data_IF_462723417456
#
_entry.id   IF_462723417456
#
_cell.length_a   1.000
_cell.length_b   1.000
_cell.length_c   1.000
_cell.angle_alpha   90.00
_cell.angle_beta   90.00
_cell.angle_gamma   90.00
#
_symmetry.space_group_name_H-M   'P 1'
#
loop_
_entity.id
_entity.type
_entity.pdbx_description
1 polymer ?
#
# COMPACT_ATOMS: atom_id res chain seq x y z
N UNK A 1 -11.48 59.21 7.00
CA UNK A 1 -11.14 58.73 5.62
C UNK A 1 -10.41 57.48 6.36
N UNK A 2 -10.95 56.50 6.28
CA UNK A 2 -10.27 54.95 6.11
C UNK A 2 -10.57 54.54 4.63
N UNK A 3 -10.05 54.42 3.88
CA UNK A 3 -9.51 53.51 2.76
C UNK A 3 -9.77 52.05 2.49
N UNK A 4 -10.49 51.23 1.66
CA UNK A 4 -11.17 50.40 1.62
C UNK A 4 -10.15 49.66 0.63
N UNK A 5 -9.17 49.07 1.09
CA UNK A 5 -8.43 47.78 0.59
C UNK A 5 -8.14 46.22 0.63
N UNK A 6 -9.82 45.69 0.81
CA UNK A 6 -10.19 44.35 0.45
C UNK A 6 -10.99 44.02 -0.23
N UNK A 7 -10.38 43.38 -1.17
CA UNK A 7 -11.01 42.58 -2.14
C UNK A 7 -10.10 42.37 -3.88
N UNK A 8 -9.33 41.42 -3.56
CA UNK A 8 -8.48 41.31 -5.21
C UNK A 8 -7.79 39.82 -4.82
N UNK A 9 -7.97 38.87 -4.02
CA UNK A 9 -7.71 37.61 -4.42
C UNK A 9 -8.29 36.58 -4.08
N UNK A 10 -9.14 36.10 -5.12
CA UNK A 10 -9.42 34.70 -5.33
C UNK A 10 -9.82 34.57 -6.44
N UNK A 11 -9.66 34.61 -8.29
CA UNK A 11 -10.23 34.34 -8.94
C UNK A 11 -9.10 33.43 -9.78
N UNK A 12 -8.74 32.11 -9.32
CA UNK A 12 -7.84 31.34 -9.19
C UNK A 12 -9.03 30.15 -10.44
N UNK A 13 -8.81 30.28 -11.61
CA UNK A 13 -8.90 29.86 -13.12
C UNK A 13 -8.59 28.26 -13.06
N UNK A 14 -10.28 27.45 -12.78
CA UNK A 14 -9.56 26.13 -13.16
C UNK A 14 -9.38 25.76 -14.42
N UNK A 15 -7.69 25.57 -14.23
CA UNK A 15 -6.93 24.97 -15.27
C UNK A 15 -7.43 23.49 -15.14
N UNK A 16 -7.90 23.26 -16.91
CA UNK A 16 -7.62 22.35 -17.35
C UNK A 16 -6.83 20.81 -16.42
N UNK A 17 -6.94 20.06 -16.51
CA UNK A 17 -5.90 19.38 -16.18
C UNK A 17 -5.36 18.68 -17.75
N UNK A 18 -3.56 18.41 -17.42
CA UNK A 18 -3.24 18.33 -18.41
C UNK A 18 -3.68 17.14 -19.27
N UNK A 19 -3.58 16.87 -20.92
CA UNK A 19 -3.97 16.08 -21.33
C UNK A 19 -2.90 14.91 -21.42
N UNK A 20 -3.13 13.71 -21.38
CA UNK A 20 -2.33 12.16 -20.50
C UNK A 20 -1.72 12.77 -21.96
N UNK A 21 0.02 13.13 -21.21
CA UNK A 21 1.44 12.88 -22.41
C UNK A 21 0.83 11.66 -23.34
N UNK A 22 0.28 11.66 -24.78
CA UNK A 22 0.01 11.12 -25.72
C UNK A 22 0.87 11.51 -26.66
N UNK A 23 1.79 12.35 -26.95
CA UNK A 23 3.13 13.32 -27.72
C UNK A 23 4.08 12.29 -27.37
N UNK A 24 4.59 11.32 -25.97
CA UNK A 24 5.50 11.03 -25.55
C UNK A 24 5.32 9.60 -26.09
N UNK A 25 6.24 8.67 -26.76
CA UNK A 25 5.98 6.99 -26.53
C UNK A 25 6.75 6.60 -25.55
N UNK A 26 6.37 5.05 -25.05
CA UNK A 26 7.54 4.68 -24.65
C UNK A 26 8.59 3.83 -25.40
N UNK A 27 9.64 3.99 -24.97
CA UNK A 27 10.63 3.82 -26.09
C UNK A 27 10.46 2.03 -26.07
N UNK A 28 11.00 2.11 -27.55
CA UNK A 28 10.70 1.01 -28.15
C UNK A 28 11.18 -0.80 -27.47
N UNK A 29 12.64 -0.14 -26.97
CA UNK A 29 13.49 -0.97 -26.63
C UNK A 29 13.66 -1.09 -24.51
N UNK A 30 12.48 0.21 -24.08
CA UNK A 30 12.22 -0.08 -23.13
C UNK A 30 11.15 -1.02 -22.56
N UNK A 31 10.40 -1.59 -23.55
CA UNK A 31 9.32 -2.94 -23.04
C UNK A 31 9.98 -4.42 -23.37
N UNK A 32 9.47 -5.18 -21.97
CA UNK A 32 9.66 -6.36 -22.73
C UNK A 32 8.29 -7.11 -22.40
N UNK A 33 8.47 -8.62 -22.94
CA UNK A 33 6.97 -9.18 -23.33
C UNK A 33 7.31 -9.98 -21.75
N UNK A 34 6.16 -10.42 -21.19
CA UNK A 34 5.94 -11.23 -20.11
C UNK A 34 5.52 -12.89 -20.64
N UNK A 35 6.37 -13.84 -21.07
CA UNK A 35 5.67 -14.72 -21.52
C UNK A 35 4.45 -15.87 -20.69
N UNK A 36 4.87 -15.40 -18.91
CA UNK A 36 4.47 -16.65 -18.53
C UNK A 36 4.21 -15.57 -17.09
N UNK A 37 3.08 -16.28 -16.23
CA UNK A 37 2.81 -15.52 -15.28
C UNK A 37 3.79 -15.38 -14.43
N UNK A 38 4.02 -14.10 -13.31
CA UNK A 38 5.33 -13.41 -12.75
C UNK A 38 5.54 -14.55 -11.23
N UNK A 39 4.37 -14.92 -11.03
CA UNK A 39 4.09 -15.81 -9.63
C UNK A 39 3.94 -17.22 -10.02
N UNK A 40 3.45 -17.71 -10.64
CA UNK A 40 2.84 -18.96 -10.55
C UNK A 40 3.51 -20.40 -11.81
N UNK A 41 3.88 -19.40 -13.28
CA UNK A 41 4.94 -19.66 -14.54
C UNK A 41 3.79 -20.02 -15.15
N UNK A 42 2.31 -20.05 -15.22
CA UNK A 42 1.65 -19.99 -15.86
C UNK A 42 1.31 -19.30 -17.51
N UNK A 43 1.32 -19.84 -18.43
CA UNK A 43 1.31 -19.68 -19.95
C UNK A 43 -0.09 -18.77 -20.21
N UNK A 44 -1.01 -19.60 -20.09
CA UNK A 44 -2.06 -19.66 -19.89
C UNK A 44 -2.78 -18.49 -19.60
N UNK A 45 -3.84 -17.56 -20.39
CA UNK A 45 -3.97 -16.11 -19.79
C UNK A 45 -5.44 -15.36 -20.38
N UNK A 46 -6.25 -14.61 -20.08
CA UNK A 46 -6.76 -13.56 -20.77
C UNK A 46 -7.18 -12.45 -20.20
N UNK A 47 -6.73 -11.69 -21.42
CA UNK A 47 -7.14 -9.86 -21.12
C UNK A 47 -8.17 -9.64 -20.42
N UNK A 48 -7.53 -8.36 -19.57
CA UNK A 48 -8.60 -8.11 -18.58
C UNK A 48 -8.99 -6.54 -19.08
N UNK A 49 -7.98 -5.51 -19.27
CA UNK A 49 -8.04 -4.73 -19.96
C UNK A 49 -7.01 -4.63 -21.04
N UNK A 50 -7.17 -4.08 -22.29
CA UNK A 50 -6.63 -3.77 -23.48
C UNK A 50 -5.91 -2.34 -24.09
N UNK A 51 -6.03 -1.74 -23.03
CA UNK A 51 -5.85 0.09 -23.63
C UNK A 51 -5.87 0.43 -21.98
N UNK A 52 -4.81 0.41 -20.89
CA UNK A 52 -4.60 1.19 -20.04
C UNK A 52 -3.64 2.44 -20.20
N UNK A 53 -3.64 3.36 -19.46
CA UNK A 53 -2.34 4.88 -19.52
C UNK A 53 -2.71 5.15 -18.37
N UNK A 54 -1.33 5.84 -17.92
CA UNK A 54 -1.51 6.60 -16.27
C UNK A 54 -2.56 8.06 -16.36
N UNK A 55 -3.63 7.60 -16.18
CA UNK A 55 -4.56 8.82 -15.39
C UNK A 55 -4.46 8.96 -14.37
N UNK A 56 -3.31 8.96 -13.47
CA UNK A 56 -3.31 9.04 -11.61
C UNK A 56 -1.94 9.99 -11.64
N UNK A 57 -0.98 9.84 -12.39
CA UNK A 57 0.14 11.34 -12.40
C UNK A 57 0.17 11.98 -13.17
N UNK A 58 0.01 11.20 -14.76
CA UNK A 58 -0.08 11.72 -15.84
C UNK A 58 1.63 12.08 -16.30
N UNK A 59 2.24 11.04 -16.06
CA UNK A 59 4.03 11.37 -15.94
C UNK A 59 4.36 10.08 -16.67
N UNK A 60 3.92 8.55 -17.65
CA UNK A 60 4.39 7.56 -17.96
C UNK A 60 3.50 7.70 -19.27
N UNK A 61 3.84 7.88 -20.52
CA UNK A 61 3.48 7.74 -21.83
C UNK A 61 3.37 6.02 -22.26
N UNK A 62 2.64 6.10 -23.22
CA UNK A 62 2.13 4.56 -23.48
C UNK A 62 1.26 3.86 -23.13
N UNK A 63 0.83 3.17 -24.13
CA UNK A 63 -0.54 2.16 -23.56
C UNK A 63 0.14 0.59 -23.16
N UNK A 64 -1.20 0.35 -22.36
CA UNK A 64 -0.43 -0.83 -21.23
C UNK A 64 -1.79 -1.88 -21.61
N UNK A 65 -1.41 -3.43 -21.48
CA UNK A 65 -2.65 -4.20 -21.21
C UNK A 65 -2.39 -4.88 -19.75
N UNK A 66 -3.34 -5.35 -19.38
CA UNK A 66 -3.30 -6.08 -18.09
C UNK A 66 -3.94 -7.61 -18.41
N UNK A 67 -3.62 -8.72 -18.11
CA UNK A 67 -3.52 -9.96 -18.63
C UNK A 67 -4.20 -10.70 -16.98
N UNK A 68 -4.45 -11.85 -17.10
CA UNK A 68 -5.18 -12.46 -16.08
C UNK A 68 -4.48 -13.32 -16.11
N UNK A 69 -3.86 -14.38 -15.23
CA UNK A 69 -3.63 -15.90 -15.18
C UNK A 69 -4.53 -16.64 -15.34
N UNK A 70 -4.56 -17.69 -16.02
CA UNK A 70 -5.85 -18.63 -15.74
C UNK A 70 -5.65 -19.73 -14.52
N UNK A 71 -4.00 -19.63 -14.30
CA UNK A 71 -3.99 -20.84 -13.64
C UNK A 71 -3.94 -19.98 -11.47
N UNK A 72 -3.35 -19.19 -11.58
CA UNK A 72 -3.41 -18.55 -10.46
C UNK A 72 -4.20 -17.04 -10.08
N UNK A 73 -4.45 -16.70 -11.40
CA UNK A 73 -5.68 -15.43 -10.99
C UNK A 73 -4.61 -14.14 -11.15
N UNK A 74 -3.42 -13.95 -10.82
CA UNK A 74 -2.43 -13.08 -10.31
C UNK A 74 -2.93 -12.05 -12.16
N UNK A 75 -2.93 -10.63 -11.57
CA UNK A 75 -3.03 -9.98 -12.80
C UNK A 75 -1.43 -9.28 -13.25
N UNK A 76 -1.04 -9.25 -14.34
CA UNK A 76 0.01 -8.70 -14.79
C UNK A 76 -0.08 -7.64 -16.11
N UNK A 77 1.08 -6.76 -16.47
CA UNK A 77 1.23 -5.66 -17.54
C UNK A 77 1.81 -7.29 -18.50
N UNK A 78 1.91 -6.79 -19.73
CA UNK A 78 2.30 -7.43 -20.62
C UNK A 78 1.83 -6.47 -22.18
N UNK A 79 2.69 -6.14 -23.02
CA UNK A 79 4.13 -5.91 -22.60
C UNK A 79 4.52 -4.93 -20.93
N UNK A 80 5.51 -4.98 -20.43
CA UNK A 80 5.77 -3.74 -19.60
C UNK A 80 6.79 -3.18 -19.76
N UNK A 81 7.43 -2.30 -18.43
CA UNK A 81 8.62 -1.24 -18.76
C UNK A 81 9.63 -2.43 -18.34
N UNK A 82 10.97 -2.53 -19.00
CA UNK A 82 11.83 -3.27 -18.61
C UNK A 82 12.45 -2.94 -17.06
N UNK A 83 13.67 -3.67 -16.59
CA UNK A 83 14.14 -3.21 -14.95
C UNK A 83 14.77 -1.28 -15.20
N UNK A 84 15.31 -1.31 -16.46
CA UNK A 84 16.35 -0.26 -17.19
C UNK A 84 15.08 1.52 -17.78
N UNK A 85 14.13 1.07 -17.84
CA UNK A 85 13.27 2.16 -18.21
C UNK A 85 12.25 1.97 -17.08
N UNK A 86 11.67 1.21 -15.79
CA UNK A 86 10.89 1.74 -15.26
C UNK A 86 10.77 2.78 -14.47
N UNK A 87 11.91 3.43 -14.38
CA UNK A 87 11.90 4.75 -13.73
C UNK A 87 11.92 6.24 -14.84
N UNK A 88 11.05 5.88 -15.55
CA UNK A 88 10.39 6.80 -16.16
C UNK A 88 8.89 6.91 -15.93
N UNK A 89 8.27 6.33 -15.35
CA UNK A 89 7.01 6.28 -14.98
C UNK A 89 7.20 7.01 -13.51
N UNK A 90 8.29 7.28 -13.10
CA UNK A 90 8.62 7.72 -11.37
C UNK A 90 9.27 9.29 -11.56
N UNK A 91 9.15 9.71 -12.76
CA UNK A 91 9.59 10.68 -13.23
C UNK A 91 9.06 11.94 -11.83
N UNK A 92 7.66 12.30 -12.08
CA UNK A 92 7.17 13.25 -11.22
C UNK A 92 6.20 12.79 -10.31
N UNK A 93 6.72 11.13 -9.81
CA UNK A 93 6.31 10.75 -8.39
C UNK A 93 6.55 11.54 -7.29
N UNK A 94 5.63 12.09 -6.39
CA UNK A 94 5.67 12.91 -5.03
C UNK A 94 6.18 11.55 -4.04
N UNK A 95 6.63 10.52 -4.18
CA UNK A 95 6.75 10.22 -2.63
C UNK A 95 7.87 10.72 -1.51
N UNK A 96 8.30 11.99 -2.03
CA UNK A 96 9.24 13.22 -1.76
C UNK A 96 8.56 13.91 -0.69
N UNK A 97 7.48 13.74 -0.32
CA UNK A 97 6.45 14.65 0.49
C UNK A 97 6.58 14.22 1.92
N UNK A 98 6.67 14.66 2.92
CA UNK A 98 7.18 14.33 4.08
C UNK A 98 5.57 13.69 4.88
N UNK A 99 5.72 12.52 5.48
CA UNK A 99 4.55 11.63 6.04
C UNK A 99 3.89 12.67 6.71
N UNK A 100 2.56 13.22 5.77
CA UNK A 100 1.40 13.76 6.16
C UNK A 100 0.87 12.56 7.17
N UNK A 101 0.87 12.53 8.54
CA UNK A 101 0.16 11.77 9.24
C UNK A 101 -0.89 11.86 8.79
N UNK A 102 -1.27 11.28 8.30
CA UNK A 102 -3.09 10.77 7.83
C UNK A 102 -3.85 10.34 9.17
N UNK A 103 -4.36 11.67 9.94
CA UNK A 103 -4.95 10.86 11.13
C UNK A 103 -6.49 10.54 10.63
N UNK A 104 -6.50 9.35 10.42
CA UNK A 104 -7.33 8.48 9.80
C UNK A 104 -8.76 8.66 11.24
N UNK A 105 -8.66 8.56 12.21
CA UNK A 105 -9.55 9.40 12.95
C UNK A 105 -9.29 10.61 14.29
N UNK A 106 -9.44 11.51 13.05
CA UNK A 106 -10.25 12.99 13.74
C UNK A 106 -11.93 13.00 13.19
N UNK A 107 -12.10 11.84 14.44
CA UNK A 107 -13.50 11.92 14.35
C UNK A 107 -14.37 13.43 15.10
N UNK A 108 -14.59 14.08 14.62
CA UNK A 108 -15.07 15.31 14.87
C UNK A 108 -16.61 14.85 15.88
N UNK A 109 -16.97 13.89 15.74
CA UNK A 109 -17.91 13.03 16.73
C UNK A 109 -17.69 13.35 18.41
N UNK A 110 -18.63 13.04 19.14
CA UNK A 110 -18.27 12.64 20.60
C UNK A 110 -18.38 11.21 20.56
N UNK A 111 -18.82 10.76 20.11
CA UNK A 111 -19.01 9.32 19.94
C UNK A 111 -16.88 8.62 19.16
N UNK A 112 -16.95 9.01 18.43
CA UNK A 112 -15.63 8.58 18.03
C UNK A 112 -14.49 8.94 18.72
N UNK A 113 -14.68 10.13 19.68
CA UNK A 113 -13.64 10.92 20.30
C UNK A 113 -13.54 9.80 21.89
N UNK A 114 -14.32 9.06 22.14
CA UNK A 114 -15.27 8.58 23.48
C UNK A 114 -13.91 6.92 22.66
N UNK A 115 -14.13 6.28 21.40
CA UNK A 115 -13.78 5.04 20.34
C UNK A 115 -12.20 5.18 20.33
N UNK A 116 -11.74 6.80 20.16
CA UNK A 116 -10.32 6.91 20.33
C UNK A 116 -9.69 6.47 21.34
N UNK A 117 -10.13 7.57 22.56
CA UNK A 117 -9.55 7.01 23.98
C UNK A 117 -8.99 5.47 24.24
N UNK A 118 -10.58 4.48 23.99
CA UNK A 118 -10.61 3.49 24.20
C UNK A 118 -9.63 2.87 23.15
N UNK A 119 -9.30 3.02 21.61
CA UNK A 119 -7.74 2.61 21.03
C UNK A 119 -6.77 2.99 21.36
N UNK A 120 -6.80 4.01 22.05
CA UNK A 120 -5.26 4.64 22.39
C UNK A 120 -4.93 3.13 23.77
N UNK A 121 -6.05 3.34 24.64
CA UNK A 121 -5.84 2.38 26.10
C UNK A 121 -5.55 0.84 25.25
N UNK A 122 -6.18 -0.19 24.27
CA UNK A 122 -5.72 -0.81 23.67
C UNK A 122 -4.19 -0.93 23.19
N UNK A 123 -4.10 -0.04 22.04
CA UNK A 123 -3.02 0.02 21.53
C UNK A 123 -1.25 0.02 22.41
N UNK A 124 -1.74 1.49 23.94
CA UNK A 124 -0.95 1.23 24.90
C UNK A 124 -0.93 0.06 25.53
N UNK A 125 -2.18 -0.64 26.13
CA UNK A 125 -2.00 -1.90 26.58
C UNK A 125 -0.97 -3.21 25.80
N UNK A 126 -0.95 -3.05 24.39
CA UNK A 126 0.00 -3.82 24.07
C UNK A 126 1.39 -3.17 23.17
N UNK A 127 1.28 -1.80 23.31
CA UNK A 127 2.73 -1.42 23.35
C UNK A 127 3.09 -0.22 23.81
N UNK A 128 3.73 -0.48 25.34
CA UNK A 128 3.48 0.67 26.19
C UNK A 128 3.93 2.00 25.97
N UNK A 129 5.48 1.86 25.53
CA UNK A 129 6.47 2.74 24.60
C UNK A 129 5.64 3.77 23.95
N UNK A 130 4.23 3.50 23.38
CA UNK A 130 3.34 4.43 22.10
C UNK A 130 3.17 5.60 23.48
N UNK A 131 2.81 5.67 24.59
CA UNK A 131 2.46 6.67 25.45
C UNK A 131 1.03 7.50 24.64
N UNK A 132 0.03 6.77 24.20
CA UNK A 132 -0.90 7.79 23.57
C UNK A 132 -2.36 8.44 24.64
N UNK A 133 -2.10 9.37 24.48
CA UNK A 133 -3.10 10.22 25.34
C UNK A 133 -4.14 11.12 24.11
N UNK A 134 -5.58 11.20 24.73
CA UNK A 134 -6.07 10.68 26.12
C UNK A 134 -6.21 8.55 26.12
N UNK A 135 -5.86 7.78 26.69
CA UNK A 135 -6.01 6.83 26.71
C UNK A 135 -6.88 6.24 28.04
N UNK A 136 -8.06 5.03 28.04
CA UNK A 136 -8.36 4.36 28.68
C UNK A 136 -8.03 3.37 28.75
N UNK A 137 -7.62 2.45 30.35
CA UNK A 137 -7.42 1.31 30.79
C UNK A 137 -8.21 0.44 30.51
N UNK A 138 -9.83 0.71 30.50
CA UNK A 138 -10.36 -0.89 29.79
C UNK A 138 -10.18 -0.67 28.30
N UNK A 139 -9.63 -0.33 27.76
CA UNK A 139 -9.43 -0.02 26.31
C UNK A 139 -9.24 -1.11 25.88
N UNK A 140 -8.43 -2.06 26.57
CA UNK A 140 -7.40 -3.62 25.72
C UNK A 140 -8.99 -4.92 26.38
N UNK A 141 -9.85 -4.36 26.82
CA UNK A 141 -10.55 -5.51 27.32
C UNK A 141 -12.13 -5.00 26.56
N UNK A 142 -12.66 -3.46 26.24
CA UNK A 142 -13.65 -3.14 25.38
C UNK A 142 -13.32 -2.90 24.16
N UNK A 143 -12.47 -3.17 23.23
CA UNK A 143 -12.29 -3.42 21.90
C UNK A 143 -12.82 -4.66 21.21
N UNK A 144 -12.98 -5.85 22.10
CA UNK A 144 -13.40 -6.76 21.33
C UNK A 144 -14.37 -6.48 20.48
N UNK A 145 -15.60 -5.16 21.54
CA UNK A 145 -16.94 -5.09 21.06
C UNK A 145 -16.82 -4.07 19.80
N UNK A 146 -16.11 -3.61 19.84
CA UNK A 146 -15.70 -2.41 18.31
C UNK A 146 -14.80 -2.83 17.26
N UNK A 147 -15.23 -3.60 16.38
CA UNK A 147 -14.31 -4.66 15.53
C UNK A 147 -14.33 -3.56 14.54
N UNK A 148 -14.58 -3.11 13.90
CA UNK A 148 -14.07 -1.69 13.14
C UNK A 148 -12.98 -0.94 13.99
N UNK A 149 -13.11 -0.37 14.77
CA UNK A 149 -12.46 0.44 15.32
C UNK A 149 -10.93 -0.27 15.66
N UNK A 150 -11.61 -1.54 16.10
CA UNK A 150 -9.44 -2.23 16.49
C UNK A 150 -9.42 -2.88 14.94
N UNK A 151 -10.04 -3.08 13.87
CA UNK A 151 -9.29 -3.28 12.63
C UNK A 151 -8.74 -2.15 11.99
N UNK A 152 -8.59 -0.71 12.73
CA UNK A 152 -7.99 0.12 12.20
C UNK A 152 -6.96 0.25 13.07
N UNK A 153 -7.10 0.14 14.30
CA UNK A 153 -6.09 0.30 15.46
C UNK A 153 -4.97 -1.01 14.84
N UNK A 154 -5.37 -2.14 14.45
CA UNK A 154 -4.64 -2.89 14.40
C UNK A 154 -3.63 -2.72 12.80
N UNK A 155 -4.34 -2.37 12.01
CA UNK A 155 -3.92 -1.91 10.52
C UNK A 155 -2.84 -0.48 10.98
N UNK A 156 -3.16 0.35 11.53
CA UNK A 156 -1.73 1.57 12.31
C UNK A 156 -0.98 0.64 13.36
N UNK A 157 -0.74 -0.30 13.76
CA UNK A 157 0.56 -1.16 13.48
C UNK A 157 0.88 -2.41 12.72
N UNK A 158 0.28 -2.18 12.10
CA UNK A 158 0.26 -3.01 10.45
C UNK A 158 0.27 -5.00 11.41
N UNK A 159 -0.73 -4.98 12.27
CA UNK A 159 -1.27 -5.86 13.06
C UNK A 159 0.07 -7.07 14.07
N UNK A 160 1.06 -5.85 13.93
CA UNK A 160 2.20 -6.75 14.51
C UNK A 160 2.44 -7.34 15.81
N UNK A 161 3.09 -8.82 16.42
CA UNK A 161 3.29 -8.43 17.56
C UNK A 161 3.73 -7.63 18.84
N UNK A 162 3.45 -7.73 20.16
CA UNK A 162 4.24 -6.80 20.34
C UNK A 162 5.75 -7.58 20.82
N UNK A 163 6.75 -6.26 20.87
CA UNK A 163 8.44 -6.89 20.55
C UNK A 163 8.86 -7.55 21.39
N UNK A 164 9.61 -8.89 21.80
CA UNK A 164 10.11 -8.75 23.06
C UNK A 164 11.84 -8.05 22.63
N UNK A 165 12.35 -7.76 23.78
CA UNK A 165 13.26 -7.13 23.99
C UNK A 165 14.45 -7.09 22.82
N UNK A 166 14.80 -5.88 21.93
CA UNK A 166 15.99 -6.29 21.06
C UNK A 166 15.32 -6.92 19.61
N UNK A 167 13.99 -7.35 19.72
CA UNK A 167 13.66 -7.66 18.68
C UNK A 167 13.57 -7.02 17.34
N UNK A 168 14.26 -6.88 16.44
CA UNK A 168 14.70 -6.61 15.05
C UNK A 168 13.54 -6.44 13.94
N UNK A 169 13.47 -5.44 13.04
CA UNK A 169 12.44 -5.39 12.05
C UNK A 169 12.77 -4.54 10.77
N UNK A 170 12.30 -4.96 9.85
CA UNK A 170 13.14 -4.62 8.67
C UNK A 170 11.81 -3.75 7.77
N UNK A 171 11.51 -3.14 7.51
CA UNK A 171 10.48 -2.18 6.57
C UNK A 171 11.21 -2.09 5.26
N UNK A 172 10.67 -2.83 3.96
CA UNK A 172 11.15 -2.93 2.78
C UNK A 172 10.76 -2.20 2.06
N UNK A 173 11.06 -1.10 1.16
CA UNK A 173 10.09 0.15 0.20
C UNK A 173 9.01 0.84 1.47
N UNK A 174 10.48 1.55 2.57
CA UNK A 174 9.77 2.03 3.26
C UNK A 174 9.72 3.44 3.24
N UNK A 175 10.26 3.93 2.08
CA UNK A 175 9.99 5.44 1.60
C UNK A 175 10.82 6.65 2.75
N UNK A 176 10.25 7.51 3.00
CA UNK A 176 11.06 8.43 3.86
C UNK A 176 10.98 8.00 5.47
N UNK A 177 10.78 6.71 5.25
CA UNK A 177 10.54 5.92 7.05
C UNK A 177 9.45 6.10 7.72
N UNK A 178 8.33 6.47 7.63
CA UNK A 178 7.22 6.85 8.05
C UNK A 178 7.12 5.25 9.60
N UNK A 179 6.75 4.27 8.28
CA UNK A 179 6.62 3.25 9.28
C UNK A 179 8.03 2.82 10.31
N UNK A 180 9.15 2.97 10.03
CA UNK A 180 10.21 2.55 10.78
C UNK A 180 9.69 3.72 11.66
N UNK A 181 9.75 5.24 11.67
CA UNK A 181 9.58 5.48 12.60
C UNK A 181 8.26 4.99 13.79
N UNK A 182 7.48 4.92 12.99
CA UNK A 182 6.71 4.10 13.90
C UNK A 182 6.79 2.56 14.53
N UNK A 183 7.42 1.82 14.18
CA UNK A 183 8.03 0.64 14.47
C UNK A 183 9.51 0.83 15.64
N UNK A 184 9.72 1.58 15.38
CA UNK A 184 10.72 2.30 16.63
C UNK A 184 9.88 2.79 17.85
N UNK A 185 8.83 3.74 17.81
CA UNK A 185 7.78 4.07 19.12
C UNK A 185 7.02 2.62 19.48
N UNK A 186 7.02 1.66 18.77
CA UNK A 186 6.40 -0.05 18.90
C UNK A 186 7.13 -0.61 19.92
N UNK A 187 8.42 -0.10 19.80
CA UNK A 187 9.62 -0.51 20.47
C UNK A 187 10.46 -1.86 20.21
N UNK A 188 10.34 -1.57 18.63
CA UNK A 188 11.04 -2.92 18.12
C UNK A 188 12.65 -2.14 17.63
N UNK A 189 13.93 -2.83 17.33
CA UNK A 189 14.55 -2.29 16.85
C UNK A 189 14.64 -2.32 15.27
N UNK A 190 13.86 -0.83 14.86
CA UNK A 190 13.56 -1.04 13.53
C UNK A 190 14.64 -0.63 12.59
N UNK A 191 14.54 -0.80 11.50
CA UNK A 191 15.09 0.04 9.95
C UNK A 191 14.44 -0.29 9.17
N UNK A 192 14.86 0.43 7.81
CA UNK A 192 14.00 0.83 6.51
C UNK A 192 15.20 -0.02 5.20
N UNK A 193 14.78 -0.66 4.05
CA UNK A 193 15.07 -0.63 2.96
C UNK A 193 14.66 0.19 2.26
N UNK A 194 15.24 1.48 0.88
CA UNK A 194 14.50 1.95 -0.23
C UNK A 194 15.71 2.10 -1.09
N UNK A 195 14.76 1.58 -2.03
CA UNK A 195 15.37 2.31 -3.41
C UNK A 195 15.91 3.28 -4.18
N UNK A 196 14.88 4.63 -3.62
CA UNK A 196 14.87 5.60 -4.10
C UNK A 196 15.74 6.76 -2.86
N UNK A 197 17.14 6.80 -3.80
CA UNK A 197 18.02 7.14 -2.76
C UNK A 197 17.15 9.04 -2.06
N UNK A 198 16.74 9.41 -2.81
CA UNK A 198 16.31 10.96 -2.55
C UNK A 198 15.35 10.25 -1.29
N UNK A 199 14.20 9.31 -1.03
CA UNK A 199 13.77 8.77 0.25
C UNK A 199 14.47 8.65 1.15
N UNK A 200 15.71 7.54 0.90
CA UNK A 200 16.99 7.53 2.16
C UNK A 200 17.23 8.63 2.59
N UNK A 201 17.93 9.60 1.69
CA UNK A 201 18.47 11.42 2.20
C UNK A 201 17.60 11.97 2.92
N UNK A 202 16.01 11.86 2.64
CA UNK A 202 14.71 12.75 3.46
C UNK A 202 14.54 11.55 4.90
N UNK A 203 15.03 10.35 4.72
CA UNK A 203 14.44 9.71 5.95
C UNK A 203 15.78 10.08 6.82
N UNK A 204 17.16 9.69 6.44
CA UNK A 204 18.50 9.69 7.32
C UNK A 204 18.48 11.31 7.70
N UNK A 205 18.06 12.14 6.97
CA UNK A 205 17.61 14.33 7.38
C UNK A 205 17.07 13.93 9.04
N UNK A 206 16.12 12.77 8.65
CA UNK A 206 14.86 12.77 10.10
C UNK A 206 15.70 12.08 11.29
N UNK A 207 16.76 11.54 11.04
CA UNK A 207 17.59 10.72 12.23
C UNK A 207 16.64 9.13 11.94
N UNK A 208 16.30 8.88 10.90
CA UNK A 208 15.93 7.40 10.81
C UNK A 208 16.84 6.08 10.27
N UNK A 209 16.94 5.17 10.57
CA UNK A 209 18.10 4.04 10.21
C UNK A 209 17.27 3.30 8.93
N UNK A 210 17.35 4.25 7.78
CA UNK A 210 17.25 4.13 6.43
C UNK A 210 18.48 3.79 5.83
N UNK A 211 18.70 2.22 4.79
CA UNK A 211 19.48 1.90 3.89
C UNK A 211 19.00 2.18 2.61
N UNK A 212 20.02 2.62 1.95
CA UNK A 212 19.54 2.16 0.13
C UNK A 212 19.97 0.71 -0.40
N UNK A 213 19.06 0.46 -1.26
CA UNK A 213 18.49 -1.05 -1.24
C UNK A 213 17.31 -1.66 -2.15
N UNK A 214 17.32 -3.07 -2.75
CA UNK A 214 16.42 -3.20 -3.46
C UNK A 214 16.00 -4.47 -3.35
N UNK A 215 14.65 -4.93 -3.71
CA UNK A 215 14.84 -6.74 -3.47
C UNK A 215 14.65 -7.30 -4.84
N UNK A 216 15.69 -7.97 -5.21
CA UNK A 216 15.97 -9.37 -4.57
C UNK A 216 17.39 -9.56 -3.52
N UNK A 217 18.21 -7.89 -4.23
CA UNK A 217 19.76 -8.49 -4.00
C UNK A 217 19.90 -7.43 -2.79
N UNK A 218 19.35 -7.39 -1.54
CA UNK A 218 19.61 -6.58 -0.60
C UNK A 218 20.94 -6.42 0.29
N UNK A 219 21.60 -7.48 -0.31
CA UNK A 219 23.00 -7.66 0.76
C UNK A 219 22.84 -7.66 2.17
N UNK A 220 22.08 -7.83 2.81
CA UNK A 220 21.46 -8.34 4.11
C UNK A 220 21.42 -10.03 4.30
N UNK A 221 22.25 -9.84 5.93
CA UNK A 221 22.66 -11.65 6.84
C UNK A 221 20.96 -12.02 6.92
N UNK A 222 21.20 -13.51 6.34
CA UNK A 222 20.24 -14.44 6.63
C UNK A 222 19.81 -14.30 7.83
N UNK A 223 18.11 -14.94 8.38
CA UNK A 223 17.96 -14.84 9.72
C UNK A 223 18.27 -13.78 10.29
N UNK A 224 18.00 -12.57 9.89
CA UNK A 224 18.60 -12.09 10.76
C UNK A 224 17.33 -10.90 11.31
N UNK A 225 16.05 -11.20 11.05
CA UNK A 225 14.66 -10.39 11.69
C UNK A 225 14.27 -11.08 12.04
N UNK A 226 13.54 -10.41 13.32
CA UNK A 226 12.50 -11.11 13.64
C UNK A 226 10.95 -10.60 12.73
N UNK A 227 10.74 -9.93 12.65
CA UNK A 227 9.15 -9.20 11.63
C UNK A 227 10.04 -8.16 10.25
N UNK A 228 9.60 -8.67 9.03
CA UNK A 228 9.40 -7.97 8.05
C UNK A 228 8.69 -7.64 7.41
N UNK A 229 8.32 -6.35 7.29
CA UNK A 229 7.28 -5.62 6.55
C UNK A 229 7.08 -5.11 4.87
N UNK A 230 6.20 -5.25 4.34
CA UNK A 230 5.92 -5.16 2.81
C UNK A 230 5.26 -3.93 2.53
N UNK A 231 4.92 -2.93 2.32
CA UNK A 231 3.24 -2.40 1.88
C UNK A 231 3.46 -1.64 0.66
N UNK A 232 2.73 -1.83 0.20
CA UNK A 232 2.46 -0.99 -1.94
C UNK A 232 4.11 -1.41 -2.60
N UNK A 233 4.23 -2.30 -2.15
CA UNK A 233 5.90 -2.99 -2.70
C UNK A 233 6.00 -4.12 -3.66
N UNK A 234 5.02 -5.42 -3.93
CA UNK A 234 5.52 -6.55 -4.68
C UNK A 234 4.30 -5.88 -6.17
N UNK A 235 3.52 -5.51 -6.07
CA UNK A 235 3.06 -4.79 -7.13
C UNK A 235 4.23 -4.28 -8.18
N UNK A 236 5.29 -3.46 -7.63
CA UNK A 236 6.17 -2.75 -8.66
C UNK A 236 7.74 -3.45 -8.71
N UNK A 237 7.46 -4.94 -8.19
CA UNK A 237 8.52 -5.36 -8.76
C UNK A 237 8.29 -6.52 -10.16
N UNK A 238 9.75 -6.41 -10.75
CA UNK A 238 9.55 -7.54 -11.83
C UNK A 238 9.75 -8.74 -11.10
N UNK A 239 10.45 -9.60 -10.57
CA UNK A 239 10.46 -10.27 -9.73
C UNK A 239 9.99 -10.78 -8.47
N UNK A 240 8.56 -10.94 -8.52
CA UNK A 240 8.12 -11.26 -7.06
C UNK A 240 8.30 -12.06 -6.18
N UNK A 241 8.38 -13.56 -7.42
CA UNK A 241 8.91 -14.63 -6.02
C UNK A 241 10.21 -14.63 -5.58
N UNK A 242 11.17 -14.40 -6.58
CA UNK A 242 12.77 -14.21 -6.01
C UNK A 242 12.52 -13.14 -4.51
N UNK A 243 11.82 -11.93 -5.06
CA UNK A 243 11.59 -11.15 -3.66
C UNK A 243 11.35 -11.65 -2.23
N UNK A 244 10.24 -12.39 -2.50
CA UNK A 244 9.67 -13.58 -1.35
C UNK A 244 10.69 -14.47 -1.03
N UNK A 245 11.28 -14.75 -2.06
CA UNK A 245 12.21 -15.70 -0.96
C UNK A 245 13.33 -15.04 -0.11
N UNK A 246 14.05 -14.14 -1.04
CA UNK A 246 14.91 -13.28 -0.26
C UNK A 246 14.13 -13.00 0.91
N UNK A 247 13.31 -12.64 0.92
CA UNK A 247 12.61 -12.14 2.16
C UNK A 247 12.31 -13.45 2.99
N UNK A 248 11.99 -14.14 2.94
CA UNK A 248 11.81 -15.64 3.67
C UNK A 248 13.44 -16.01 4.09
N UNK A 249 14.63 -16.04 3.43
CA UNK A 249 15.71 -15.73 3.71
C UNK A 249 16.10 -14.51 5.33
N UNK A 250 15.98 -13.52 4.97
CA UNK A 250 16.25 -12.57 6.04
C UNK A 250 15.54 -12.72 6.87
N UNK A 251 14.32 -13.87 7.43
CA UNK A 251 13.62 -13.85 8.57
C UNK A 251 13.98 -14.66 9.40
N UNK A 252 14.88 -14.33 10.88
CA UNK A 252 14.45 -15.81 11.43
C UNK A 252 13.49 -17.20 11.47
N UNK A 253 13.88 -17.86 11.72
CA UNK A 253 13.15 -19.46 11.96
C UNK A 253 12.19 -18.78 13.06
N UNK A 254 10.82 -18.39 12.58
CA UNK A 254 9.45 -18.59 13.41
C UNK A 254 9.38 -16.47 13.37
N UNK A 255 10.18 -15.85 12.00
CA UNK A 255 9.94 -14.90 12.15
C UNK A 255 8.65 -14.24 11.60
N UNK A 256 8.04 -13.12 11.53
CA UNK A 256 6.81 -13.11 10.71
C UNK A 256 7.13 -11.92 10.06
N UNK A 257 6.28 -11.90 8.69
CA UNK A 257 6.02 -11.17 7.22
C UNK A 257 4.90 -10.78 7.27
N UNK A 258 4.52 -9.49 7.24
CA UNK A 258 3.52 -8.25 6.92
C UNK A 258 3.74 -8.17 5.84
N UNK A 259 2.67 -8.22 4.91
CA UNK A 259 2.83 -7.74 3.55
C UNK A 259 0.83 -6.75 3.31
N UNK A 260 1.26 -5.43 2.65
CA UNK A 260 -0.19 -5.15 2.39
C UNK A 260 -0.10 -4.75 0.65
N UNK A 261 -0.68 -4.96 -0.24
CA UNK A 261 -0.81 -4.91 -1.44
C UNK A 261 -2.54 -4.73 -2.22
N UNK A 262 -2.59 -3.88 -3.26
CA UNK A 262 -3.84 -4.02 -4.13
C UNK A 262 -4.48 -5.31 -4.55
N UNK A 263 -5.58 -5.62 -4.41
CA UNK A 263 -6.34 -6.94 -4.27
C UNK A 263 -6.93 -6.88 -5.99
N UNK A 264 -6.30 -7.86 -6.98
CA UNK A 264 -6.92 -8.00 -8.15
C UNK A 264 -7.97 -8.40 -8.17
N UNK A 265 -8.84 -9.22 -7.24
CA UNK A 265 -10.58 -8.97 -7.28
C UNK A 265 -11.30 -8.14 -6.51
N UNK A 266 -10.46 -6.89 -6.62
CA UNK A 266 -11.24 -6.15 -5.34
C UNK A 266 -12.97 -5.64 -6.00
N UNK A 267 -13.68 -5.42 -5.13
CA UNK A 267 -14.72 -4.96 -5.28
C UNK A 267 -15.16 -3.61 -6.30
N UNK A 268 -14.16 -2.74 -5.95
CA UNK A 268 -13.52 -1.38 -6.76
C UNK A 268 -13.32 -1.64 -7.94
N UNK A 269 -12.31 -2.64 -8.58
CA UNK A 269 -12.14 -3.35 -9.94
C UNK A 269 -12.69 -3.62 -10.58
N UNK A 270 -13.91 -4.53 -10.09
CA UNK A 270 -15.15 -4.69 -10.64
C UNK A 270 -16.34 -3.12 -11.29
N UNK A 271 -16.45 -2.24 -10.02
CA UNK A 271 -17.19 -1.23 -10.21
C UNK A 271 -16.70 -0.34 -10.83
N UNK A 272 -15.05 0.10 -10.97
CA UNK A 272 -14.29 1.17 -11.48
C UNK A 272 -14.19 0.29 -12.91
N UNK A 273 -13.75 -0.54 -13.19
CA UNK A 273 -12.99 -0.96 -14.73
C UNK A 273 -11.19 -0.62 -14.91
N UNK A 274 -11.77 0.04 -15.81
CA UNK A 274 -9.85 0.66 -16.24
C UNK A 274 -9.72 1.91 -15.25
N UNK A 275 -11.03 2.49 -14.97
CA UNK A 275 -10.53 3.44 -13.46
C UNK A 275 -10.36 3.48 -12.11
N UNK A 276 -9.91 1.80 -12.02
CA UNK A 276 -10.16 1.53 -10.34
C UNK A 276 -8.15 2.20 -10.31
N UNK A 277 -8.16 2.80 -9.03
CA UNK A 277 -7.39 3.26 -8.21
C UNK A 277 -6.28 2.51 -7.73
N UNK A 278 -5.70 0.78 -7.83
CA UNK A 278 -5.29 -0.10 -7.59
C UNK A 278 -4.71 -0.59 -9.02
N UNK A 279 -5.07 -0.01 -10.33
CA UNK A 279 -4.39 -0.62 -11.59
C UNK A 279 -2.90 0.15 -11.83
N UNK A 280 -2.99 1.38 -11.62
CA UNK A 280 -1.80 2.20 -11.44
C UNK A 280 -0.63 1.92 -13.11
N UNK A 281 -1.07 2.18 -13.92
CA UNK A 281 -0.29 1.53 -15.30
C UNK A 281 0.68 2.90 -15.29
N UNK A 282 1.94 2.32 -15.70
CA UNK A 282 3.08 1.20 -15.87
C UNK A 282 3.53 0.58 -14.21
N UNK A 283 3.00 1.29 -13.60
CA UNK A 283 3.85 0.93 -12.39
C UNK A 283 3.89 0.17 -11.63
N UNK A 284 2.33 -0.45 -11.71
CA UNK A 284 1.53 -1.83 -11.31
C UNK A 284 2.20 -2.94 -12.08
N UNK A 285 3.21 -3.39 -11.91
CA UNK A 285 3.25 -4.60 -12.89
C UNK A 285 2.79 -5.57 -12.82
N UNK A 286 2.59 -6.22 -11.65
CA UNK A 286 1.53 -6.83 -11.10
C UNK A 286 0.85 -6.93 -10.20
N UNK A 287 -0.76 -7.50 -10.42
CA UNK A 287 -1.54 -7.43 -9.37
C UNK A 287 -2.05 -8.67 -8.60
N UNK A 288 -1.90 -9.22 -7.99
CA UNK A 288 -1.97 -10.37 -6.79
C UNK A 288 -3.67 -10.74 -6.49
N UNK A 289 -4.50 -11.88 -6.95
CA UNK A 289 -5.35 -12.13 -6.22
C UNK A 289 -5.13 -12.71 -4.65
N UNK A 290 -6.23 -13.05 -3.86
CA UNK A 290 -5.48 -14.09 -3.15
C UNK A 290 -5.41 -15.29 -2.78
N UNK A 291 -5.86 -15.55 -4.08
CA UNK A 291 -5.18 -17.48 -4.34
C UNK A 291 -4.18 -17.29 -4.94
N UNK A 292 -3.44 -16.01 -5.58
CA UNK A 292 -1.92 -15.83 -6.37
C UNK A 292 -1.06 -15.67 -4.74
N UNK A 293 -1.77 -14.29 -3.93
CA UNK A 293 -0.67 -14.42 -2.86
C UNK A 293 -0.61 -15.90 -1.75
N UNK A 294 -1.40 -16.35 -1.86
CA UNK A 294 -1.14 -17.84 -0.67
C UNK A 294 -0.25 -18.68 -1.25
N UNK A 295 -0.37 -19.15 -2.81
CA UNK A 295 0.60 -19.27 -3.68
C UNK A 295 2.26 -19.63 -3.88
N UNK A 296 1.54 -18.53 -3.77
CA UNK A 296 3.24 -17.37 -4.19
C UNK A 296 4.28 -17.82 -2.54
N UNK A 297 3.09 -17.02 -1.35
CA UNK A 297 3.73 -17.20 -0.06
C UNK A 297 4.58 -18.81 0.21
N UNK A 298 3.52 -20.02 -0.26
CA UNK A 298 3.57 -21.21 0.30
C UNK A 298 4.59 -21.59 -0.90
N UNK A 299 5.22 -21.39 -1.86
CA UNK A 299 5.83 -21.71 -2.58
C UNK A 299 7.42 -21.14 -2.24
N UNK A 300 7.02 -20.07 -1.53
CA UNK A 300 8.91 -19.65 -0.62
C UNK A 300 9.04 -19.90 0.58
N UNK A 301 7.82 -20.73 0.80
CA UNK A 301 8.35 -21.32 2.06
C UNK A 301 7.72 -20.97 3.46
N UNK A 302 6.85 -20.41 3.54
CA UNK A 302 5.93 -19.40 4.56
C UNK A 302 4.93 -20.49 5.00
N UNK A 303 4.36 -20.35 6.32
CA UNK A 303 3.31 -21.13 6.74
C UNK A 303 2.47 -19.92 7.39
N UNK A 304 1.66 -20.49 7.85
CA UNK A 304 0.21 -20.24 9.22
C UNK A 304 0.03 -19.10 8.23
N UNK A 305 -0.54 -18.94 6.62
CA UNK A 305 -0.40 -17.37 6.29
C UNK A 305 -2.17 -17.44 6.95
N UNK A 306 -2.17 -15.82 7.24
CA UNK A 306 -3.38 -15.17 7.48
C UNK A 306 -3.88 -13.84 7.10
N UNK A 307 -5.04 -13.83 6.14
CA UNK A 307 -5.13 -12.33 5.62
C UNK A 307 -5.76 -11.83 6.78
N UNK A 308 -5.80 -10.40 6.73
CA UNK A 308 -6.23 -9.63 7.82
C UNK A 308 -7.61 -8.24 7.13
N UNK A 309 -8.02 -7.76 7.85
CA UNK A 309 -9.11 -6.77 7.60
C UNK A 309 -7.66 -5.43 7.46
N UNK A 310 -7.95 -5.07 6.12
CA UNK A 310 -7.33 -3.55 5.69
C UNK A 310 -8.09 -2.82 6.65
N UNK A 311 -8.86 -2.63 6.84
CA UNK A 311 -9.84 -1.83 8.07
C UNK A 311 -10.63 -0.56 6.83
N UNK A 312 -10.82 0.27 6.66
CA UNK A 312 -11.18 1.31 6.51
C UNK A 312 -10.52 1.89 5.20
N UNK A 313 -10.69 1.74 4.10
CA UNK A 313 -9.74 1.46 3.03
C UNK A 313 -10.68 2.34 1.53
N UNK A 314 -11.64 1.29 1.46
CA UNK A 314 -12.37 1.60 0.57
C UNK A 314 -13.30 2.78 0.06
N UNK A 315 -13.59 3.85 0.78
CA UNK A 315 -13.80 5.05 0.49
C UNK A 315 -12.70 5.87 0.11
N UNK A 316 -11.36 5.52 0.74
CA UNK A 316 -10.06 6.27 -0.55
C UNK A 316 -10.05 5.72 -1.16
N UNK A 317 -9.97 4.45 -2.03
CA UNK A 317 -9.89 3.65 -3.18
C UNK A 317 -10.90 4.14 -4.15
N UNK A 318 -12.19 4.32 -3.74
CA UNK A 318 -13.38 4.70 -4.18
C UNK A 318 -13.13 6.26 -4.75
N UNK A 319 -13.09 7.09 -3.98
CA UNK A 319 -12.62 8.29 -4.25
C UNK A 319 -11.74 8.73 -5.29
N UNK A 320 -10.70 8.06 -4.95
CA UNK A 320 -9.62 7.93 -6.06
C UNK A 320 -10.02 7.40 -7.66
N UNK A 321 -10.44 6.26 -7.76
CA UNK A 321 -11.18 6.08 -8.74
C UNK A 321 -12.20 6.22 -9.45
N UNK A 322 -13.22 7.55 -8.51
CA UNK A 322 -13.96 7.97 -9.18
C UNK A 322 -13.62 9.37 -10.02
N UNK A 323 -12.54 9.95 -9.25
CA UNK A 323 -11.68 11.07 -9.52
C UNK A 323 -10.83 10.77 -11.27
N UNK A 324 -10.36 9.09 -10.73
CA UNK A 324 -9.93 8.89 -12.42
C UNK A 324 -10.89 8.45 -13.79
N UNK A 325 -12.06 8.35 -13.14
CA UNK A 325 -13.23 8.39 -13.92
C UNK A 325 -13.86 9.57 -14.78
N UNK A 326 -13.43 10.51 -13.82
CA UNK A 326 -13.64 12.25 -14.13
C UNK A 326 -13.24 12.66 -14.62
N UNK A 327 -11.84 11.91 -15.15
CA UNK A 327 -10.50 12.94 -15.43
C UNK A 327 -9.95 14.16 -14.49
N UNK A 328 -10.06 14.25 -13.54
CA UNK A 328 -9.75 14.97 -12.67
C UNK A 328 -8.62 14.85 -12.05
N UNK A 329 -7.64 16.14 -12.37
CA UNK A 329 -6.29 16.14 -11.53
C UNK A 329 -5.92 15.62 -10.27
N UNK A 330 -4.75 14.79 -10.16
CA UNK A 330 -4.10 14.62 -8.75
C UNK A 330 -4.66 15.87 -7.78
N UNK A 331 -4.82 15.08 -6.48
CA UNK A 331 -5.51 16.19 -5.66
C UNK A 331 -6.57 16.99 -5.52
N UNK A 332 -7.39 16.86 -6.48
CA UNK A 332 -8.85 17.96 -6.76
C UNK A 332 -9.93 16.77 -5.55
N UNK A 333 -10.05 17.99 -4.60
CA UNK A 333 -11.39 17.66 -3.43
C UNK A 333 -12.79 17.25 -4.94
N UNK A 334 -12.92 15.83 -5.07
CA UNK A 334 -14.29 15.64 -5.86
C UNK A 334 -14.86 14.82 -4.68
N UNK A 335 -16.08 15.32 -4.19
CA UNK A 335 -17.33 14.95 -3.28
C UNK A 335 -17.65 13.30 -4.59
N UNK A 336 -17.22 12.65 -3.25
CA UNK A 336 -17.54 10.82 -3.44
C UNK A 336 -19.58 10.80 -3.31
N UNK A 337 -19.87 10.27 -4.88
CA UNK A 337 -21.65 10.25 -4.69
C UNK A 337 -21.64 9.20 -3.77
N UNK A 338 -23.05 9.87 -2.54
CA UNK A 338 -23.72 9.34 -1.80
C UNK A 338 -23.69 7.51 -1.79
N UNK A 339 -24.22 7.32 -2.96
CA UNK A 339 -24.40 5.25 -3.30
C UNK A 339 -23.06 4.99 -2.94
N UNK A 340 -22.10 5.73 -3.33
CA UNK A 340 -20.41 5.33 -3.81
C UNK A 340 -20.03 5.17 -2.31
N UNK A 341 -20.19 6.18 -1.61
CA UNK A 341 -19.70 6.25 -0.33
C UNK A 341 -20.78 5.06 0.46
N UNK A 342 -21.70 4.70 0.49
CA UNK A 342 -22.45 3.75 0.96
C UNK A 342 -22.02 2.51 0.60
N UNK A 343 -21.45 2.21 -0.45
CA UNK A 343 -20.56 0.94 -0.79
C UNK A 343 -19.58 0.56 -0.62
N UNK A 344 -18.25 1.76 -0.53
CA UNK A 344 -17.11 1.45 0.25
C UNK A 344 -17.32 0.88 1.64
N UNK A 345 -18.39 1.68 2.32
CA UNK A 345 -19.08 1.75 3.84
C UNK A 345 -19.04 0.21 4.07
N UNK A 346 -19.79 -0.37 3.01
CA UNK A 346 -20.49 -2.12 3.18
C UNK A 346 -19.09 -2.75 3.04
N UNK A 347 -18.30 -2.60 2.24
CA UNK A 347 -17.29 -3.42 1.79
C UNK A 347 -16.52 -3.28 2.82
N UNK A 348 -15.99 -2.32 3.69
CA UNK A 348 -15.47 -2.66 4.49
C UNK A 348 -15.74 -2.67 6.21
N UNK A 349 -17.06 -3.18 5.76
CA UNK A 349 -17.59 -4.40 6.97
C UNK A 349 -17.49 -5.65 6.54
N UNK A 350 -17.79 -5.69 5.44
CA UNK A 350 -17.47 -7.11 4.91
C UNK A 350 -15.91 -7.91 4.88
N UNK A 351 -15.03 -7.22 4.83
CA UNK A 351 -13.80 -7.36 4.85
C UNK A 351 -13.38 -7.36 6.73
N UNK A 352 -14.49 -7.22 7.64
CA UNK A 352 -13.93 -7.36 8.71
C UNK A 352 -14.10 -9.14 8.70
N UNK A 353 -15.14 -9.28 8.07
CA UNK A 353 -15.59 -11.07 8.72
C UNK A 353 -14.81 -11.76 7.69
N UNK A 354 -14.69 -10.81 6.01
CA UNK A 354 -13.89 -11.91 5.00
C UNK A 354 -12.81 -10.84 4.28
N UNK A 355 -11.63 -11.14 4.90
CA UNK A 355 -10.23 -10.15 4.57
C UNK A 355 -10.06 -10.00 3.25
N UNK A 356 -10.22 -11.07 2.33
CA UNK A 356 -9.53 -11.21 1.38
C UNK A 356 -10.44 -10.79 0.27
N UNK A 357 -11.87 -10.22 0.81
CA UNK A 357 -13.12 -8.93 -0.37
C UNK A 357 -12.97 -7.43 -0.02
N UNK A 358 -11.89 -7.18 0.10
CA UNK A 358 -11.61 -5.38 0.50
C UNK A 358 -10.43 -5.42 -0.99
N UNK A 359 -10.12 -3.65 -0.43
CA UNK A 359 -9.61 -3.17 -1.75
C UNK A 359 -8.24 -3.83 -2.10
N UNK A 360 -7.87 -3.83 -0.59
CA UNK A 360 -6.40 -4.42 -0.27
C UNK A 360 -6.78 -5.60 0.11
N UNK A 361 -5.06 -6.58 -0.11
CA UNK A 361 -5.01 -7.79 0.80
C UNK A 361 -4.04 -7.48 1.69
N UNK A 362 -3.90 -7.49 2.83
CA UNK A 362 -3.67 -7.48 4.18
C UNK A 362 -2.76 -9.28 4.55
N UNK A 363 -1.92 -9.73 4.46
CA UNK A 363 -1.35 -10.88 4.61
C UNK A 363 -0.08 -11.04 6.07
N UNK A 364 -0.65 -11.88 7.10
CA UNK A 364 0.40 -12.31 7.59
C UNK A 364 1.15 -13.74 7.25
N UNK A 365 2.21 -13.80 7.15
CA UNK A 365 2.73 -15.52 7.02
C UNK A 365 3.84 -15.64 7.55
N UNK A 366 4.30 -16.76 8.33
CA UNK A 366 5.61 -17.10 9.53
C UNK A 366 6.63 -17.85 8.15
N UNK A 367 7.72 -17.70 8.91
CA UNK A 367 8.78 -19.04 9.05
C UNK A 367 8.93 -20.00 9.23
N UNK A 368 8.83 -21.21 9.17
CA UNK A 368 8.56 -21.94 10.22
C UNK A 368 10.02 -22.18 11.02
N UNK A 369 9.58 -22.70 12.00
CA UNK A 369 11.14 -22.98 13.06
C UNK A 369 11.65 -24.12 12.76
#
# INVERSE_FOLDING_TARGET
>A
MVSNHENELNQGSAAEAPAPNTAQEWPEDGKETVDACPLCGGVERSVVHPTLTDRIFFCAPGVWSLYRCKTCHCGYLDPRPTPQTIGLAYAEYYTHAAPQDEVFLSSATFVGRRLAVLRNGYLNARFPNLGLQPAHPLGSRLMGLFPATRALAERDVRHLPTPEPGARLLDIGCGSGAFVSRALSLGYAAEGLEFDAKAVLAALGGGLPVRHGALPDTGLDSDSYDVITLSQVIEHLHEPMAALQEIFRLLKPGGVFWLATPNMDAPGHVQFGPDWRGLEPPRHLVLVSPQALALALERSGFAQIEFKSPGAVSEWFHRASYRIANNAKPGADIALPKHLAKLARREDRDSLNKPVVGEELVVMARKPR
#
